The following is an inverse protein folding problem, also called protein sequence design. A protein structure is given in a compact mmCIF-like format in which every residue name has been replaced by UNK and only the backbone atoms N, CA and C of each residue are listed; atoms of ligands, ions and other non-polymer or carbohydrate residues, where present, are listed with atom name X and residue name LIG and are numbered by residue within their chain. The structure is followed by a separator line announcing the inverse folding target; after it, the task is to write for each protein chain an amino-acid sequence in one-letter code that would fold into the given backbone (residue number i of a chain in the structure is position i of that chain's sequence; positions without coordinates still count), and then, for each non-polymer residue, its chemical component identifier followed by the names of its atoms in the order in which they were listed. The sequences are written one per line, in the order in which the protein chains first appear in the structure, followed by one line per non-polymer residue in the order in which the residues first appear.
data_IF_577506543891
#
_entry.id   IF_577506543891
#
_cell.length_a   1.000
_cell.length_b   1.000
_cell.length_c   1.000
_cell.angle_alpha   90.00
_cell.angle_beta   90.00
_cell.angle_gamma   90.00
#
_symmetry.space_group_name_H-M   'P 1'
#
loop_
_entity.id
_entity.type
_entity.pdbx_description
1 polymer ?
#
# COMPACT_ATOMS: atom_id res chain seq x y z
N UNK A 1 27.31 6.31 13.62
CA UNK A 1 27.30 5.87 12.41
C UNK A 1 26.21 6.08 11.58
N UNK A 2 25.51 6.94 10.61
CA UNK A 2 23.92 6.71 9.82
C UNK A 2 23.22 5.58 9.72
N UNK A 3 22.48 5.40 9.58
CA UNK A 3 21.36 4.41 9.64
C UNK A 3 21.78 3.90 7.87
N UNK A 4 21.14 4.79 7.14
CA UNK A 4 21.29 4.72 5.22
C UNK A 4 22.76 4.77 5.33
N UNK A 5 23.38 3.80 4.41
CA UNK A 5 24.71 3.29 4.03
C UNK A 5 24.86 3.59 2.45
N UNK A 6 23.61 3.63 1.63
CA UNK A 6 23.55 3.86 0.34
C UNK A 6 24.25 5.54 -0.21
N UNK A 7 25.22 5.41 -0.89
CA UNK A 7 25.26 6.68 -1.76
C UNK A 7 24.18 7.74 -2.08
N UNK A 8 23.14 7.36 -2.45
CA UNK A 8 22.16 8.04 -3.14
C UNK A 8 20.83 8.10 -1.96
N UNK A 9 19.80 8.39 -1.91
CA UNK A 9 18.56 8.12 -1.56
C UNK A 9 17.68 7.22 -1.92
N UNK A 10 16.78 6.39 -1.63
CA UNK A 10 15.68 5.61 -2.32
C UNK A 10 14.94 6.08 -2.77
N UNK A 11 14.83 5.74 -3.86
CA UNK A 11 13.24 6.61 -4.37
C UNK A 11 12.43 5.77 -4.84
N UNK A 12 11.21 6.42 -4.33
CA UNK A 12 9.62 6.04 -4.01
C UNK A 12 9.10 6.33 -5.00
N UNK A 13 8.55 5.73 -5.79
CA UNK A 13 7.68 5.28 -7.01
C UNK A 13 6.43 5.31 -6.20
N UNK A 14 5.76 6.09 -5.60
CA UNK A 14 4.37 5.99 -4.94
C UNK A 14 3.84 7.76 -4.44
N UNK A 15 2.80 7.97 -4.99
CA UNK A 15 1.80 9.28 -4.61
C UNK A 15 1.50 9.17 -3.42
N UNK A 16 1.55 8.05 -2.15
CA UNK A 16 0.93 7.46 -1.00
C UNK A 16 1.70 8.22 0.48
N UNK A 17 1.77 9.32 0.83
CA UNK A 17 2.20 9.81 1.86
C UNK A 17 1.90 8.88 2.86
N UNK A 18 1.14 8.50 3.12
CA UNK A 18 1.25 7.49 4.57
C UNK A 18 2.53 6.56 3.95
N UNK A 19 3.19 5.79 2.91
CA UNK A 19 4.23 5.23 2.83
C UNK A 19 5.96 5.78 2.67
N UNK A 20 5.47 7.09 2.13
CA UNK A 20 7.01 8.12 2.89
C UNK A 20 6.75 8.34 3.40
N UNK A 21 5.72 8.57 4.79
CA UNK A 21 5.93 9.09 6.31
C UNK A 21 6.44 7.71 6.98
N UNK A 22 5.96 6.04 6.47
CA UNK A 22 6.63 5.12 7.30
C UNK A 22 8.16 5.18 6.78
N UNK A 23 8.42 5.59 5.26
CA UNK A 23 10.03 5.18 5.22
C UNK A 23 11.00 6.54 5.53
N UNK A 24 10.47 7.48 5.76
CA UNK A 24 10.81 8.83 6.67
C UNK A 24 11.33 8.20 8.23
N UNK A 25 10.13 7.99 8.94
CA UNK A 25 9.79 7.31 10.41
C UNK A 25 11.21 6.57 10.22
N UNK A 26 11.67 5.25 9.60
CA UNK A 26 12.78 4.46 9.70
C UNK A 26 13.48 4.79 9.17
N UNK A 27 14.05 6.73 8.85
CA UNK A 27 15.41 7.11 8.60
C UNK A 27 16.22 6.67 7.29
N UNK A 28 14.87 5.98 6.22
CA UNK A 28 15.43 5.97 4.98
C UNK A 28 15.32 7.21 4.44
N UNK A 29 16.25 8.04 4.15
CA UNK A 29 16.36 9.09 3.14
C UNK A 29 15.64 8.87 1.88
N UNK A 30 14.28 9.66 1.12
CA UNK A 30 13.72 9.67 -0.19
C UNK A 30 13.61 10.88 -0.79
N UNK A 31 13.53 10.08 -2.48
CA UNK A 31 13.56 10.98 -3.60
C UNK A 31 11.85 10.44 -3.94
N UNK A 32 11.07 11.14 -4.06
CA UNK A 32 9.58 10.97 -4.29
C UNK A 32 9.12 10.75 -5.81
N UNK A 33 9.34 10.13 -6.50
CA UNK A 33 9.25 10.07 -8.22
C UNK A 33 7.84 9.29 -8.55
N UNK A 34 6.20 9.98 -8.01
CA UNK A 34 5.51 9.33 -8.83
C UNK A 34 5.14 8.53 -9.72
N UNK A 35 4.70 7.40 -9.73
CA UNK A 35 4.69 6.38 -11.20
C UNK A 35 3.49 7.08 -12.44
N UNK A 36 3.83 7.08 -13.38
CA UNK A 36 2.44 7.77 -13.71
C UNK A 36 2.28 6.16 -15.00
N UNK A 37 1.35 5.69 -14.61
CA UNK A 37 0.95 4.25 -15.56
C UNK A 37 -0.73 3.73 -15.33
N UNK A 38 -1.07 3.50 -16.57
CA UNK A 38 -2.40 2.97 -16.51
C UNK A 38 -2.73 1.75 -16.32
N UNK A 39 -2.68 1.87 -14.50
CA UNK A 39 -3.26 0.51 -13.69
C UNK A 39 -4.17 -0.57 -14.30
N UNK A 40 -5.57 0.06 -14.44
CA UNK A 40 -6.27 -0.54 -14.68
C UNK A 40 -5.80 -1.70 -15.96
N UNK A 41 -5.09 -0.76 -17.01
CA UNK A 41 -4.61 -1.30 -18.75
C UNK A 41 -3.90 -2.74 -18.43
N UNK A 42 -2.83 -2.26 -17.33
CA UNK A 42 -1.75 -3.57 -16.70
C UNK A 42 -2.87 -4.63 -16.16
N UNK A 43 -3.77 -4.23 -15.33
CA UNK A 43 -4.34 -5.42 -14.53
C UNK A 43 -5.28 -6.23 -16.13
N UNK A 44 -5.66 -5.58 -16.65
CA UNK A 44 -6.26 -6.17 -17.61
C UNK A 44 -5.59 -7.27 -18.80
N UNK A 45 -4.33 -6.49 -19.27
CA UNK A 45 -3.41 -7.05 -20.21
C UNK A 45 -2.59 -8.68 -19.57
N UNK A 46 -2.18 -8.14 -17.98
CA UNK A 46 -2.21 -9.25 -17.56
C UNK A 46 -2.81 -10.23 -16.86
N UNK A 47 -4.10 -10.26 -16.88
CA UNK A 47 -5.15 -11.68 -16.82
C UNK A 47 -5.22 -12.39 -15.61
N UNK A 48 -4.45 -11.28 -14.95
CA UNK A 48 -4.30 -11.64 -13.47
C UNK A 48 -5.28 -11.67 -12.13
N UNK A 49 -5.98 -12.35 -11.57
CA UNK A 49 -7.51 -11.79 -10.61
C UNK A 49 -7.19 -12.26 -9.36
N UNK A 50 -5.92 -12.98 -8.95
CA UNK A 50 -5.46 -12.54 -7.40
C UNK A 50 -5.46 -11.58 -7.00
N UNK A 51 -5.83 -11.10 -5.24
CA UNK A 51 -5.69 -9.71 -5.27
C UNK A 51 -4.23 -9.59 -4.39
N UNK A 52 -3.57 -10.56 -4.40
CA UNK A 52 -1.61 -10.39 -4.44
C UNK A 52 -1.05 -10.24 -5.60
N UNK A 53 -1.46 -11.21 -6.62
CA UNK A 53 -0.78 -10.74 -7.65
C UNK A 53 -1.16 -9.64 -8.28
N UNK A 54 -2.36 -8.52 -8.66
CA UNK A 54 -2.46 -7.77 -8.73
C UNK A 54 -1.57 -6.63 -8.04
N UNK A 55 -1.14 -6.51 -6.62
CA UNK A 55 -0.50 -5.91 -6.06
C UNK A 55 1.08 -6.21 -6.52
N UNK A 56 1.42 -7.42 -6.62
CA UNK A 56 3.17 -7.41 -7.42
C UNK A 56 3.12 -7.05 -8.36
N UNK A 57 2.45 -7.22 -9.32
CA UNK A 57 2.41 -6.38 -11.03
C UNK A 57 2.42 -5.28 -10.67
N UNK A 58 1.38 -4.42 -9.77
CA UNK A 58 1.67 -2.72 -9.96
C UNK A 58 2.67 -2.20 -9.46
N UNK A 59 2.95 -2.99 -7.91
CA UNK A 59 4.31 -2.59 -7.52
C UNK A 59 5.65 -2.73 -8.54
N UNK A 60 5.42 -3.85 -8.72
CA UNK A 60 6.80 -3.57 -10.09
C UNK A 60 6.56 -2.76 -11.29
N UNK A 61 5.81 -2.77 -11.69
CA UNK A 61 5.17 -2.02 -12.88
C UNK A 61 5.71 -0.41 -12.51
N UNK A 62 5.42 0.37 -11.36
CA UNK A 62 5.00 1.54 -10.78
C UNK A 62 6.79 1.44 -10.69
N UNK A 63 7.71 0.60 -10.00
CA UNK A 63 9.31 0.66 -9.97
C UNK A 63 9.84 0.59 -11.12
N UNK A 64 8.88 -0.34 -12.36
CA UNK A 64 9.96 -0.46 -13.59
C UNK A 64 9.88 0.95 -14.50
N UNK A 65 8.84 2.02 -14.41
CA UNK A 65 8.73 3.20 -14.76
C UNK A 65 8.85 4.37 -14.48
N UNK A 66 9.40 4.17 -13.03
CA UNK A 66 10.49 5.18 -12.41
C UNK A 66 12.03 4.72 -12.99
N UNK A 67 12.24 3.61 -12.77
CA UNK A 67 13.36 3.51 -12.90
C UNK A 67 14.31 3.83 -14.02
N UNK A 68 13.27 3.24 -15.52
CA UNK A 68 13.43 3.67 -16.59
C UNK A 68 14.30 5.03 -16.88
N UNK A 69 13.95 5.82 -16.26
CA UNK A 69 14.69 7.37 -16.18
C UNK A 69 15.41 8.06 -15.45
N UNK A 70 16.27 6.53 -14.39
CA UNK A 70 16.93 7.00 -13.09
C UNK A 70 18.03 6.01 -12.95
N UNK A 71 18.74 6.08 -14.22
CA UNK A 71 19.65 5.00 -14.06
C UNK A 71 20.49 4.87 -12.82
N UNK A 72 21.39 3.80 -12.36
CA UNK A 72 22.26 2.76 -10.81
C UNK A 72 20.96 3.63 -9.75
N UNK A 73 19.67 3.58 -9.63
CA UNK A 73 19.34 4.23 -8.82
C UNK A 73 18.32 3.31 -7.86
N UNK A 74 17.90 3.08 -7.22
CA UNK A 74 16.88 2.02 -6.30
C UNK A 74 16.06 2.47 -6.17
N UNK A 75 14.62 2.20 -6.82
CA UNK A 75 13.58 2.32 -7.18
C UNK A 75 12.71 1.55 -6.47
N UNK A 76 12.00 1.67 -5.82
CA UNK A 76 11.13 1.13 -4.61
C UNK A 76 9.51 1.48 -5.21
N UNK A 77 8.72 0.36 -5.53
CA UNK A 77 7.19 0.67 -6.03
C UNK A 77 6.62 -0.23 -4.78
N UNK A 78 5.17 -0.07 -5.17
CA UNK A 78 4.20 -0.24 -4.34
C UNK A 78 3.25 -0.05 -3.77
N UNK A 79 1.69 -1.29 -3.82
CA UNK A 79 1.29 -1.79 -4.18
C UNK A 79 0.21 -1.95 -3.07
N UNK A 80 -1.22 -1.92 -3.15
CA UNK A 80 -2.09 -2.50 -1.80
C UNK A 80 -3.10 -2.32 -2.68
N UNK A 81 -4.55 -3.65 -2.58
CA UNK A 81 -5.48 -4.14 -2.96
C UNK A 81 -6.50 -4.51 -1.52
N UNK A 82 -7.68 -4.42 -1.88
CA UNK A 82 -8.35 -4.68 -0.81
C UNK A 82 -9.35 -5.76 -1.35
N UNK A 83 -9.13 -7.38 -0.59
CA UNK A 83 -10.60 -7.83 -1.39
C UNK A 83 -11.08 -8.69 0.00
N UNK A 84 -12.66 -8.64 -0.66
CA UNK A 84 -13.76 -9.56 0.29
C UNK A 84 -14.01 -10.99 -0.59
N UNK A 85 -13.03 -12.08 0.32
CA UNK A 85 -13.29 -13.12 -0.72
C UNK A 85 -12.39 -13.02 -2.00
N UNK A 86 -13.22 -13.16 -3.03
CA UNK A 86 -12.08 -13.29 -4.66
C UNK A 86 -12.88 -11.87 -5.24
N UNK A 87 -13.38 -10.74 -4.48
CA UNK A 87 -14.24 -9.40 -4.33
C UNK A 87 -12.67 -8.24 -4.61
N UNK A 88 -12.61 -7.94 -5.18
CA UNK A 88 -11.51 -6.85 -5.32
C UNK A 88 -11.92 -5.70 -5.08
N UNK A 89 -11.59 -4.92 -4.18
CA UNK A 89 -12.15 -2.95 -4.05
C UNK A 89 -11.03 -1.97 -4.45
N UNK A 90 -11.69 -0.71 -5.23
CA UNK A 90 -11.29 0.08 -5.67
C UNK A 90 -11.49 1.19 -4.81
N UNK A 91 -10.63 1.86 -4.68
CA UNK A 91 -10.96 3.53 -4.18
C UNK A 91 -12.29 4.12 -4.65
N UNK A 92 -13.40 4.58 -3.56
CA UNK A 92 -14.28 4.94 -3.71
C UNK A 92 -14.44 6.34 -4.59
N UNK A 93 -15.14 6.31 -5.94
CA UNK A 93 -15.17 7.57 -6.40
C UNK A 93 -15.71 9.34 -5.58
N UNK A 94 -17.02 8.28 -4.86
CA UNK A 94 -17.36 9.21 -3.86
C UNK A 94 -17.47 9.06 -2.73
N UNK A 95 -18.40 9.99 -1.90
CA UNK A 95 -19.35 9.66 -0.52
C UNK A 95 -20.12 8.55 -0.64
N UNK A 96 -20.64 8.26 -1.45
CA UNK A 96 -22.07 7.40 -1.96
C UNK A 96 -20.84 6.26 -2.43
N UNK A 97 -20.15 5.96 -3.10
CA UNK A 97 -19.19 4.64 -3.04
C UNK A 97 -19.08 4.39 -1.99
N UNK A 98 -18.50 4.72 -1.25
CA UNK A 98 -17.67 5.05 -0.09
C UNK A 98 -18.39 4.26 1.44
N UNK A 99 -20.10 4.43 1.34
CA UNK A 99 -20.90 4.55 2.06
C UNK A 99 -20.72 2.70 1.55
N UNK A 100 -21.51 2.47 0.42
CA UNK A 100 -21.99 1.28 -0.19
C UNK A 100 -20.39 0.51 0.33
N UNK A 101 -19.07 0.46 0.07
CA UNK A 101 -18.16 0.04 0.32
C UNK A 101 -18.08 -0.63 2.00
N UNK A 102 -17.93 0.94 2.77
CA UNK A 102 -18.24 -0.15 4.15
C UNK A 102 -19.62 -0.81 4.67
N UNK A 103 -20.65 -0.78 4.11
CA UNK A 103 -22.03 -1.71 4.46
C UNK A 103 -21.07 -3.01 3.79
N UNK A 104 -20.64 -2.86 2.57
CA UNK A 104 -19.99 -4.56 2.13
C UNK A 104 -19.09 -5.11 3.24
N UNK A 105 -18.69 -4.18 3.91
CA UNK A 105 -17.57 -4.44 4.79
C UNK A 105 -17.81 -5.11 6.04
N UNK A 106 -19.05 -4.48 6.36
CA UNK A 106 -19.67 -4.51 7.52
C UNK A 106 -19.97 -5.43 8.47
N UNK A 107 -19.08 -5.98 9.20
CA UNK A 107 -19.55 -7.33 10.30
C UNK A 107 -18.59 -8.37 9.40
N UNK A 108 -17.59 -7.98 8.53
CA UNK A 108 -17.14 -8.92 7.80
C UNK A 108 -15.24 -8.63 8.07
N UNK A 109 -14.75 -10.24 7.42
CA UNK A 109 -13.02 -9.88 8.19
C UNK A 109 -12.88 -9.98 6.12
N UNK A 110 -12.11 -9.10 5.63
CA UNK A 110 -11.91 -8.72 4.44
C UNK A 110 -9.78 -8.37 4.38
N UNK A 111 -9.37 -8.77 3.17
CA UNK A 111 -7.65 -9.01 3.03
C UNK A 111 -7.45 -7.48 2.80
N UNK A 112 -6.47 -7.28 3.00
CA UNK A 112 -5.42 -6.36 2.57
C UNK A 112 -3.65 -6.74 2.10
N UNK A 113 -3.94 -6.94 0.65
CA UNK A 113 -2.84 -7.43 -0.18
C UNK A 113 -1.71 -6.28 -0.57
N UNK A 114 -0.77 -6.41 0.26
CA UNK A 114 0.53 -5.37 0.18
C UNK A 114 1.70 -5.70 -0.45
N UNK A 115 2.08 -5.42 -1.31
CA UNK A 115 3.16 -5.56 -2.72
C UNK A 115 3.96 -4.55 -2.47
N UNK A 116 5.31 -5.01 -2.15
CA UNK A 116 6.50 -3.78 -2.84
C UNK A 116 7.64 -4.95 -3.52
N UNK A 117 8.68 -3.74 -4.61
CA UNK A 117 9.30 -4.27 -5.46
C UNK A 117 10.21 -3.13 -5.55
N UNK A 118 11.43 -3.70 -5.34
CA UNK A 118 12.85 -2.94 -5.90
C UNK A 118 13.30 -3.00 -7.07
N UNK A 119 13.64 -2.18 -7.86
CA UNK A 119 14.19 -2.09 -9.34
C UNK A 119 15.03 -1.20 -9.39
N UNK A 120 16.18 -1.81 -10.34
CA UNK A 120 17.50 -1.29 -10.56
C UNK A 120 18.18 -1.30 -11.96
N UNK A 121 18.26 -0.35 -12.30
CA UNK A 121 18.62 -0.55 -14.11
C UNK A 121 17.67 -2.15 -14.52
N UNK A 122 16.48 -2.11 -14.42
CA UNK A 122 16.01 -2.82 -15.16
C UNK A 122 15.60 -4.03 -14.55
N UNK A 123 16.76 -4.55 -13.72
CA UNK A 123 16.55 -5.86 -12.67
C UNK A 123 15.55 -5.53 -11.89
N UNK A 124 14.75 -6.41 -11.49
CA UNK A 124 14.33 -6.98 -10.05
C UNK A 124 15.18 -7.04 -9.16
N UNK A 125 15.91 -6.64 -8.13
CA UNK A 125 16.55 -6.90 -6.94
C UNK A 125 16.10 -7.50 -5.48
N UNK A 126 14.38 -7.17 -5.59
CA UNK A 126 13.87 -7.52 -4.36
C UNK A 126 12.14 -7.80 -4.65
N UNK A 127 11.10 -8.56 -4.52
CA UNK A 127 9.88 -8.33 -4.50
C UNK A 127 9.20 -9.10 -3.17
N UNK A 128 8.28 -8.81 -2.11
CA UNK A 128 7.32 -9.24 -1.24
C UNK A 128 6.16 -8.97 -1.35
N UNK A 129 5.48 -9.73 -0.60
CA UNK A 129 3.52 -9.69 -0.76
C UNK A 129 3.99 -10.32 0.74
N UNK A 130 2.20 -9.54 1.49
CA UNK A 130 1.95 -9.34 2.76
C UNK A 130 0.76 -9.16 2.88
N UNK A 131 0.02 -10.45 3.70
CA UNK A 131 -1.44 -10.18 3.76
C UNK A 131 -1.21 -9.71 5.10
N UNK A 132 -2.51 -8.67 5.47
CA UNK A 132 -3.29 -8.45 6.86
C UNK A 132 -4.56 -8.76 6.57
N UNK A 133 -5.31 -9.56 7.66
CA UNK A 133 -6.82 -9.53 7.91
C UNK A 133 -7.42 -8.29 8.90
N UNK A 134 -8.57 -7.72 8.26
CA UNK A 134 -8.78 -6.86 8.70
C UNK A 134 -10.65 -7.43 9.45
N UNK A 135 -11.32 -7.37 10.95
CA UNK A 135 -12.35 -7.76 11.00
C UNK A 135 -13.04 -6.14 11.45
N UNK A 136 -14.36 -6.02 10.40
CA UNK A 136 -14.85 -4.90 10.87
C UNK A 136 -15.95 -5.25 11.74
N UNK A 137 -16.33 -4.38 12.49
CA UNK A 137 -17.05 -4.32 13.86
C UNK A 137 -19.10 -4.45 13.10
N UNK A 138 -20.03 -4.89 13.42
CA UNK A 138 -21.13 -4.96 13.55
C UNK A 138 -21.38 -3.39 14.29
N UNK A 139 -21.93 -2.00 12.77
CA UNK A 139 -21.82 -0.90 13.47
C UNK A 139 -23.62 -0.31 12.68
N UNK A 140 -24.18 0.48 13.45
CA UNK A 140 -25.53 1.13 13.00
C UNK A 140 -25.39 2.36 11.35
N UNK A 141 -26.33 2.74 11.22
CA UNK A 141 -25.87 3.84 10.16
C UNK A 141 -25.98 4.73 10.51
N UNK A 142 -26.79 5.26 12.00
CA UNK A 142 -26.26 6.71 12.75
C UNK A 142 -24.97 6.68 12.61
N UNK A 143 -23.89 5.66 13.09
CA UNK A 143 -22.52 5.60 13.56
C UNK A 143 -21.87 5.52 12.22
N UNK A 144 -22.42 5.01 10.62
CA UNK A 144 -21.52 5.06 9.89
C UNK A 144 -21.66 7.21 9.09
N UNK A 145 -22.51 6.95 9.17
CA UNK A 145 -23.24 8.32 9.13
C UNK A 145 -22.13 9.82 9.77
N UNK A 146 -22.11 8.99 11.17
CA UNK A 146 -21.14 9.74 11.85
C UNK A 146 -19.80 9.77 11.92
N UNK A 147 -19.13 8.72 10.94
CA UNK A 147 -18.02 7.81 10.98
C UNK A 147 -17.54 9.00 9.42
N UNK A 148 -18.42 8.82 8.32
CA UNK A 148 -17.89 9.57 7.51
C UNK A 148 -18.35 10.73 6.77
N UNK A 149 -18.92 11.60 7.64
CA UNK A 149 -18.52 13.09 8.23
C UNK A 149 -17.39 13.19 9.10
N UNK A 150 -16.90 12.74 9.94
CA UNK A 150 -15.94 12.83 10.77
C UNK A 150 -14.53 12.87 9.63
N UNK A 151 -14.83 11.68 9.54
CA UNK A 151 -13.17 11.33 8.20
C UNK A 151 -13.47 12.25 7.12
N UNK A 152 -14.64 12.51 6.57
CA UNK A 152 -14.55 13.41 5.15
C UNK A 152 -14.01 13.06 3.87
N UNK A 153 -12.71 13.71 3.61
CA UNK A 153 -12.21 13.16 2.20
C UNK A 153 -11.20 12.67 2.28
N UNK A 154 -10.72 11.96 3.45
CA UNK A 154 -10.03 10.51 3.80
C UNK A 154 -10.42 9.05 2.98
N UNK A 155 -12.02 9.16 3.10
CA UNK A 155 -12.66 7.98 2.76
C UNK A 155 -12.70 7.69 1.46
N UNK A 156 -12.23 8.88 0.58
CA UNK A 156 -11.95 8.59 -0.92
C UNK A 156 -10.73 8.30 -1.19
N UNK A 157 -9.69 8.61 -0.06
CA UNK A 157 -8.37 8.64 -0.50
C UNK A 157 -7.87 7.32 -0.52
N UNK A 158 -8.47 6.05 0.16
CA UNK A 158 -7.99 4.83 0.20
C UNK A 158 -9.02 4.04 -0.14
N UNK A 159 -8.46 2.78 -0.70
CA UNK A 159 -9.14 1.62 -0.66
C UNK A 159 -10.33 0.98 0.82
N UNK A 160 -11.32 0.58 0.45
CA UNK A 160 -12.17 0.23 1.36
C UNK A 160 -12.62 1.39 2.55
N UNK A 161 -12.25 2.63 1.83
CA UNK A 161 -13.13 3.99 2.67
C UNK A 161 -12.51 4.05 3.79
N UNK A 162 -11.39 3.75 4.68
CA UNK A 162 -10.77 3.80 5.73
C UNK A 162 -9.33 4.29 5.69
N UNK A 163 -8.77 4.37 6.73
CA UNK A 163 -7.40 4.89 7.00
C UNK A 163 -7.62 4.25 8.84
N UNK A 164 -6.33 3.22 8.73
CA UNK A 164 -6.83 2.53 10.28
C UNK A 164 -6.07 3.28 11.15
N UNK A 165 -4.69 4.19 10.32
CA UNK A 165 -3.86 5.34 11.69
C UNK A 165 -4.32 6.79 11.79
N UNK A 166 -6.41 6.57 11.66
CA UNK A 166 -6.77 7.85 11.97
C UNK A 166 -8.13 6.86 12.70
N UNK A 167 -8.83 8.20 12.29
CA UNK A 167 -10.24 7.80 12.40
C UNK A 167 -10.90 6.20 12.15
N UNK A 168 -10.66 5.30 10.65
CA UNK A 168 -10.40 4.10 10.43
C UNK A 168 -10.38 3.49 11.59
N UNK A 169 -9.74 3.41 12.64
CA UNK A 169 -9.54 2.12 13.48
C UNK A 169 -10.69 1.93 14.47
N UNK A 170 -12.02 2.82 14.32
CA UNK A 170 -13.11 3.08 15.10
C UNK A 170 -14.15 1.63 14.30
N UNK A 171 -13.89 1.83 12.86
CA UNK A 171 -14.48 0.28 12.23
C UNK A 171 -13.85 -0.98 12.44
N UNK A 172 -13.30 -1.51 13.86
CA UNK A 172 -12.64 -2.73 13.57
C UNK A 172 -12.82 -3.27 14.97
N UNK A 173 -13.29 -4.72 15.22
CA UNK A 173 -13.15 -5.23 16.41
C UNK A 173 -11.59 -6.16 16.32
N UNK A 174 -10.66 -6.72 14.83
CA UNK A 174 -10.04 -7.39 14.92
C UNK A 174 -9.12 -6.85 14.00
N UNK A 175 -7.75 -7.18 13.79
CA UNK A 175 -6.75 -6.95 12.82
C UNK A 175 -5.75 -7.89 13.70
N UNK A 176 -5.33 -8.72 12.38
CA UNK A 176 -4.26 -9.48 12.03
C UNK A 176 -3.32 -9.24 10.83
N UNK A 177 -2.29 -9.51 11.84
CA UNK A 177 -0.80 -8.99 10.39
C UNK A 177 0.10 -8.04 10.96
N UNK A 178 0.59 -7.41 10.04
CA UNK A 178 1.68 -6.46 10.24
C UNK A 178 0.99 -5.04 9.96
N UNK A 179 1.56 -4.05 10.91
CA UNK A 179 0.98 -3.05 11.30
C UNK A 179 1.49 -2.06 9.33
N UNK A 180 2.58 -1.98 9.10
CA UNK A 180 3.20 -1.71 8.22
C UNK A 180 2.75 -1.97 6.47
N UNK A 181 2.29 -3.42 6.86
CA UNK A 181 1.32 -4.54 5.85
C UNK A 181 0.13 -3.52 5.83
N UNK A 182 -0.65 -3.07 6.55
CA UNK A 182 -1.68 -2.48 6.24
C UNK A 182 -1.34 -0.93 6.25
N UNK A 183 -0.45 -0.61 6.49
CA UNK A 183 -0.41 0.93 6.07
C UNK A 183 0.17 0.71 4.34
N UNK A 184 -0.11 -0.21 3.49
CA UNK A 184 0.47 -0.57 2.28
C UNK A 184 2.09 -0.42 1.87
N UNK A 185 3.20 -0.69 2.89
CA UNK A 185 4.04 -1.15 2.57
C UNK A 185 4.66 -2.16 3.80
N UNK A 186 5.10 -3.18 3.36
CA UNK A 186 5.87 -4.47 4.12
C UNK A 186 7.17 -3.89 4.56
N UNK A 187 7.52 -3.04 5.33
CA UNK A 187 8.61 -2.45 6.36
C UNK A 187 9.74 -3.35 6.35
N UNK A 188 9.41 -4.57 7.31
CA UNK A 188 10.34 -5.07 7.82
C UNK A 188 11.01 -5.90 6.63
N UNK A 189 9.97 -6.80 5.49
CA UNK A 189 10.98 -7.37 5.03
C UNK A 189 12.01 -6.45 3.83
N UNK A 190 11.40 -5.13 3.84
CA UNK A 190 12.10 -4.39 3.01
C UNK A 190 13.79 -4.15 3.77
N UNK A 191 13.18 -3.73 4.82
CA UNK A 191 14.71 -3.66 5.88
C UNK A 191 15.42 -4.09 6.16
N UNK A 192 15.02 -6.28 5.86
CA UNK A 192 15.94 -6.71 6.11
C UNK A 192 16.82 -7.32 4.64
N UNK A 193 16.10 -6.74 3.70
CA UNK A 193 16.36 -6.79 2.03
C UNK A 193 17.66 -5.61 2.48
N UNK A 194 17.57 -4.47 2.53
CA UNK A 194 18.25 -3.50 2.35
C UNK A 194 19.55 -3.84 3.39
N UNK A 195 19.16 -4.43 4.59
CA UNK A 195 20.75 -4.82 5.45
C UNK A 195 21.50 -5.78 4.43
N UNK A 196 21.37 -6.46 4.85
CA UNK A 196 21.94 -7.72 3.65
C UNK A 196 22.81 -7.15 2.15
N UNK A 197 22.40 -6.41 1.36
CA UNK A 197 23.08 -5.93 0.75
C UNK A 197 23.83 -4.46 0.71
N UNK A 198 24.03 -4.28 2.38
CA UNK A 198 25.20 -3.12 2.62
C UNK A 198 24.90 -1.75 2.39
N UNK A 199 23.16 -1.67 2.24
CA UNK A 199 22.91 -0.45 2.20
C UNK A 199 21.92 0.52 2.88
N UNK A 200 21.84 -0.36 4.12
CA UNK A 200 21.52 -0.28 5.77
C UNK A 200 22.57 -0.63 6.51
N UNK A 201 22.59 0.28 7.86
CA UNK A 201 23.31 -0.64 8.89
C UNK A 201 22.83 -1.86 9.29
N UNK A 202 23.57 -2.69 9.90
CA UNK A 202 22.96 -4.45 10.38
C UNK A 202 22.89 -3.83 12.03
#
# INVERSE_FOLDING_TARGET
MPLWLADQPLVLASKSKVRRSVLESAAIPLDVHPADIDERGIETRAGTTTPGEIAALLACEKARAVAAGLPGRLVLGADQTLALGERVFTKPADLAAAREQLKTLRGRTHELHAAIAIIRDGAILFEHRAIARLTMRVFSDSFLDAYLEGAGSAVTASVGAYQVEKTGIHLFERIEGDHFTILGLPLLPLLDFLRRNGWMAA
#
